data_IF_126723551232
#
_entry.id   IF_126723551232
#
_cell.length_a   1.000
_cell.length_b   1.000
_cell.length_c   1.000
_cell.angle_alpha   90.00
_cell.angle_beta   90.00
_cell.angle_gamma   90.00
#
_symmetry.space_group_name_H-M   'P 1'
#
loop_
_entity.id
_entity.type
_entity.pdbx_description
1 polymer ?
#
# COMPACT_ATOMS: atom_id res chain seq x y z
N UNK A 1 17.50 10.59 -5.36
CA UNK A 1 16.06 9.98 -4.98
C UNK A 1 15.42 9.58 -6.19
N UNK A 2 14.99 8.01 -5.77
CA UNK A 2 14.29 7.44 -6.86
C UNK A 2 12.66 7.81 -7.54
N UNK A 3 12.68 8.26 -9.12
CA UNK A 3 11.48 8.50 -9.54
C UNK A 3 10.34 7.98 -9.14
N UNK A 4 10.10 6.72 -8.65
CA UNK A 4 9.53 6.11 -8.46
C UNK A 4 9.17 6.79 -6.95
N UNK A 5 9.58 6.79 -6.29
CA UNK A 5 9.68 7.67 -4.71
C UNK A 5 8.72 8.44 -4.51
N UNK A 6 9.25 9.50 -5.44
CA UNK A 6 8.88 11.07 -6.15
C UNK A 6 7.16 10.69 -6.23
N UNK A 7 6.69 9.71 -7.47
CA UNK A 7 5.43 9.17 -7.88
C UNK A 7 4.32 9.05 -6.50
N UNK A 8 5.37 8.20 -5.91
CA UNK A 8 3.87 7.62 -4.87
C UNK A 8 3.76 8.46 -3.55
N UNK A 9 4.65 9.04 -3.31
CA UNK A 9 4.94 10.10 -1.76
C UNK A 9 4.54 11.27 -2.11
N UNK A 10 3.31 11.86 -1.63
CA UNK A 10 3.02 11.13 -0.30
C UNK A 10 1.68 9.81 -1.21
N UNK A 11 1.29 8.60 -0.17
CA UNK A 11 0.98 7.48 -0.42
C UNK A 11 -0.64 7.93 0.01
N UNK A 12 -1.32 7.21 -1.00
CA UNK A 12 -2.93 7.38 -0.74
C UNK A 12 -2.97 6.13 0.38
N UNK A 13 -4.19 6.38 1.20
CA UNK A 13 -4.22 5.31 1.83
C UNK A 13 -4.93 4.15 1.49
N UNK A 14 -5.35 4.12 0.21
CA UNK A 14 -5.50 2.70 -0.48
C UNK A 14 -4.78 2.20 -0.89
N UNK A 15 -3.68 3.10 -1.93
CA UNK A 15 -2.32 2.40 -2.56
C UNK A 15 -1.40 1.94 -0.85
N UNK A 16 -1.27 2.71 -0.01
CA UNK A 16 -0.37 2.26 1.65
C UNK A 16 -0.95 0.51 2.00
N UNK A 17 -2.30 0.42 1.86
CA UNK A 17 -2.66 -0.59 2.45
C UNK A 17 -3.10 -1.73 1.74
N UNK A 18 -2.73 -1.43 0.73
CA UNK A 18 -2.74 -2.67 -0.18
C UNK A 18 -0.87 -2.89 0.00
N UNK A 19 -0.21 -1.49 -0.50
CA UNK A 19 1.28 -2.67 -0.97
C UNK A 19 1.69 -3.28 1.05
N UNK A 20 1.08 -2.67 2.26
CA UNK A 20 0.97 -3.06 3.31
C UNK A 20 0.76 -4.48 3.66
N UNK A 21 -0.17 -4.75 3.03
CA UNK A 21 -0.85 -6.06 2.99
C UNK A 21 -0.15 -7.13 2.05
N UNK A 22 1.15 -6.66 1.20
CA UNK A 22 1.95 -7.52 0.06
C UNK A 22 3.28 -7.94 1.08
N UNK A 23 3.01 -7.39 2.55
CA UNK A 23 4.18 -8.08 3.26
C UNK A 23 4.33 -9.43 2.93
N UNK A 24 3.18 -10.30 2.65
CA UNK A 24 3.59 -11.98 2.32
C UNK A 24 2.48 -11.60 0.64
N UNK A 25 3.09 -13.20 0.22
CA UNK A 25 2.61 -12.99 -1.23
C UNK A 25 0.89 -13.48 -0.92
N UNK A 26 -0.08 -12.99 -1.92
CA UNK A 26 -1.72 -12.56 -1.64
C UNK A 26 -2.34 -12.51 -3.14
N UNK A 27 -3.16 -13.52 -3.35
CA UNK A 27 -3.97 -13.29 -4.48
C UNK A 27 -4.99 -11.60 -3.93
N UNK A 28 -5.77 -11.21 -5.38
CA UNK A 28 -6.20 -9.91 -4.80
C UNK A 28 -7.50 -10.14 -3.90
N UNK A 29 -8.17 -11.24 -3.90
CA UNK A 29 -9.04 -11.34 -3.13
C UNK A 29 -8.35 -11.06 -1.53
N UNK A 30 -7.31 -12.07 -1.15
CA UNK A 30 -6.77 -12.05 -0.21
C UNK A 30 -6.59 -10.38 0.35
N UNK A 31 -5.99 -9.60 -0.20
CA UNK A 31 -5.82 -8.16 -0.27
C UNK A 31 -6.91 -7.91 0.40
N UNK A 32 -8.31 -7.84 -0.53
CA UNK A 32 -9.49 -7.12 0.50
C UNK A 32 -9.74 -7.81 1.48
N UNK A 33 -9.49 -8.95 1.86
CA UNK A 33 -10.11 -9.29 3.04
C UNK A 33 -8.78 -8.68 3.98
N UNK A 34 -7.80 -8.53 4.03
CA UNK A 34 -6.82 -8.30 4.13
C UNK A 34 -6.51 -6.50 5.18
N UNK A 35 -7.07 -6.15 4.24
CA UNK A 35 -7.29 -4.41 4.15
C UNK A 35 -8.55 -4.15 5.37
N UNK A 36 -9.98 -4.89 5.02
CA UNK A 36 -10.76 -4.72 5.58
C UNK A 36 -10.20 -5.56 7.24
N UNK A 37 -9.33 -6.06 7.41
CA UNK A 37 -9.06 -6.67 8.61
C UNK A 37 -8.38 -5.83 9.17
N UNK A 38 -7.14 -4.88 8.44
CA UNK A 38 -6.50 -4.35 9.33
C UNK A 38 -6.53 -2.47 9.62
N UNK A 39 -7.77 -2.55 9.26
CA UNK A 39 -8.69 -1.14 9.05
C UNK A 39 -10.33 -1.44 10.29
N UNK A 40 -10.78 -2.28 10.47
CA UNK A 40 -11.43 -2.78 11.14
C UNK A 40 -12.53 -2.52 10.53
N UNK A 41 -13.02 -2.88 9.32
CA UNK A 41 -13.92 -2.64 8.35
C UNK A 41 -14.38 -1.11 7.60
N UNK A 42 -13.53 -0.25 7.85
CA UNK A 42 -13.22 1.09 8.08
C UNK A 42 -12.87 1.40 6.14
N UNK A 43 -12.44 0.76 5.78
CA UNK A 43 -11.68 0.28 4.32
C UNK A 43 -12.29 -0.69 3.76
N UNK A 44 -13.16 -0.67 2.97
CA UNK A 44 -13.53 -1.97 2.05
C UNK A 44 -13.17 -1.61 0.95
N UNK A 45 -12.44 -2.24 0.36
CA UNK A 45 -11.94 -2.21 -1.40
C UNK A 45 -12.60 -2.88 -2.05
N UNK A 46 -13.43 -1.85 -2.81
CA UNK A 46 -14.15 -2.68 -4.48
C UNK A 46 -13.09 -3.72 -5.20
N UNK A 47 -13.00 -4.32 -6.09
CA UNK A 47 -12.48 -4.96 -7.39
C UNK A 47 -11.98 -3.66 -7.95
N UNK A 48 -12.70 -3.17 -8.72
CA UNK A 48 -12.28 -2.35 -9.94
C UNK A 48 -10.96 -1.25 -9.20
N UNK A 49 -11.16 -0.81 -8.08
CA UNK A 49 -10.12 0.27 -7.01
C UNK A 49 -8.64 -0.85 -7.06
N UNK A 50 -8.79 -2.20 -6.33
CA UNK A 50 -7.97 -2.54 -6.05
C UNK A 50 -6.95 -3.51 -7.55
N UNK A 51 -7.45 -3.64 -8.45
CA UNK A 51 -6.89 -3.88 -10.24
C UNK A 51 -6.23 -3.18 -10.78
N UNK A 52 -7.11 -1.79 -10.76
CA UNK A 52 -6.02 -0.29 -11.33
C UNK A 52 -5.51 -0.19 -10.20
N UNK A 53 -5.03 0.02 -9.01
CA UNK A 53 -3.80 -0.04 -8.07
C UNK A 53 -2.69 -0.98 -8.34
N UNK A 54 -2.92 -2.51 -8.32
CA UNK A 54 -2.00 -3.52 -8.62
C UNK A 54 -1.09 -3.55 -10.31
N UNK A 55 -2.39 -2.89 -10.89
CA UNK A 55 -1.63 -2.63 -12.66
C UNK A 55 -0.55 -1.86 -12.64
N UNK A 56 -1.20 -0.15 -11.68
CA UNK A 56 0.16 0.69 -11.54
C UNK A 56 1.13 0.36 -10.68
N UNK A 57 1.41 -0.31 -9.96
CA UNK A 57 2.41 -0.57 -9.09
C UNK A 57 2.98 -1.93 -9.56
N UNK A 58 2.75 -2.61 -10.85
CA UNK A 58 3.19 -4.09 -11.42
C UNK A 58 4.07 -3.67 -12.23
N UNK A 59 3.15 -2.33 -12.65
CA UNK A 59 4.17 -1.98 -14.40
C UNK A 59 5.01 -0.61 -13.46
N UNK A 60 5.15 -0.39 -12.66
CA UNK A 60 5.65 0.41 -12.06
C UNK A 60 7.54 -0.11 -10.98
N UNK A 61 7.36 -1.50 -11.24
CA UNK A 61 7.93 -2.25 -10.50
C UNK A 61 7.83 -2.36 -8.86
N UNK A 62 6.80 -1.72 -8.15
CA UNK A 62 6.76 -1.86 -7.00
C UNK A 62 6.26 -3.13 -6.45
N UNK A 63 5.53 -3.93 -7.26
CA UNK A 63 5.39 -5.66 -7.14
C UNK A 63 5.55 -6.46 -8.10
N UNK A 64 5.65 -7.37 -7.73
CA UNK A 64 6.02 -8.52 -9.05
C UNK A 64 4.40 -9.35 -8.63
N UNK A 65 4.54 -10.19 -9.77
CA UNK A 65 3.60 -11.65 -10.00
C UNK A 65 4.42 -12.71 -9.45
N UNK A 66 4.23 -13.17 -8.43
CA UNK A 66 4.98 -14.64 -7.67
C UNK A 66 4.77 -15.93 -8.46
N UNK A 67 2.91 -16.45 -8.74
CA UNK A 67 3.22 -17.16 -9.69
C UNK A 67 1.86 -16.88 -10.54
N UNK A 68 1.70 -17.25 -11.49
CA UNK A 68 0.75 -17.47 -12.68
C UNK A 68 0.34 -18.72 -12.62
N UNK A 69 -0.06 -19.69 -11.76
CA UNK A 69 -0.92 -20.79 -11.67
C UNK A 69 -2.82 -20.07 -12.53
N UNK A 70 -2.92 -20.82 -14.00
CA UNK A 70 -4.45 -20.63 -14.60
C UNK A 70 -5.58 -20.38 -13.93
N UNK A 71 -5.63 -19.67 -12.74
CA UNK A 71 -6.79 -19.29 -11.65
C UNK A 71 -6.40 -18.20 -10.92
N UNK A 72 -5.60 -17.76 -10.46
CA UNK A 72 -5.41 -16.74 -9.51
C UNK A 72 -3.54 -16.62 -9.22
N UNK A 73 -3.68 -15.02 -9.91
CA UNK A 73 -2.58 -14.13 -9.77
C UNK A 73 -2.23 -14.25 -7.98
N UNK A 74 -0.91 -14.65 -7.90
CA UNK A 74 0.16 -13.85 -6.21
C UNK A 74 0.69 -12.69 -6.55
N UNK A 75 0.62 -11.58 -5.97
CA UNK A 75 1.72 -10.18 -6.20
C UNK A 75 2.31 -10.62 -4.75
N UNK A 76 3.20 -9.91 -4.91
CA UNK A 76 4.43 -9.98 -3.52
C UNK A 76 4.78 -8.01 -3.95
N UNK A 77 5.44 -7.73 -2.83
CA UNK A 77 6.67 -6.64 -2.66
C UNK A 77 7.67 -7.16 -3.41
N UNK A 78 8.03 -6.08 -4.22
CA UNK A 78 9.53 -5.68 -4.42
C UNK A 78 10.39 -5.39 -3.61
N UNK A 79 12.07 -4.94 -3.95
CA UNK A 79 12.48 -4.40 -2.94
C UNK A 79 12.47 -3.27 -3.12
N UNK A 80 12.10 -2.64 -4.58
CA UNK A 80 11.79 -1.25 -4.49
C UNK A 80 10.54 -0.64 -3.98
N UNK A 81 9.31 -1.64 -3.71
CA UNK A 81 8.13 -1.58 -2.92
C UNK A 81 8.41 -1.29 -1.49
N UNK A 82 9.29 -1.58 -1.14
CA UNK A 82 9.87 -2.15 0.28
C UNK A 82 10.88 -0.42 0.92
N UNK A 83 11.66 -0.13 0.09
CA UNK A 83 12.03 1.27 0.02
C UNK A 83 11.49 2.23 0.25
N UNK A 84 10.22 2.07 -0.88
CA UNK A 84 8.72 3.18 -0.99
C UNK A 84 8.60 2.86 0.28
N UNK A 85 7.69 1.72 0.75
CA UNK A 85 7.13 1.75 2.29
C UNK A 85 7.88 2.46 3.52
N UNK A 86 9.17 2.15 3.39
CA UNK A 86 10.26 3.13 4.67
C UNK A 86 10.50 4.05 4.17
N UNK A 87 9.78 5.02 3.35
CA UNK A 87 9.80 6.41 2.86
C UNK A 87 8.53 7.18 3.62
N UNK A 88 7.55 6.30 3.31
CA UNK A 88 6.39 6.87 3.65
C UNK A 88 5.59 6.52 4.76
N UNK A 89 6.42 5.20 5.45
CA UNK A 89 6.35 5.02 6.77
C UNK A 89 6.85 6.28 8.14
N UNK A 90 8.12 6.65 6.97
CA UNK A 90 8.94 7.95 7.98
C UNK A 90 8.11 9.58 8.06
N UNK A 91 7.10 9.20 6.99
CA UNK A 91 6.18 10.60 6.40
C UNK A 91 5.01 10.31 7.44
N UNK A 92 5.01 9.46 7.99
CA UNK A 92 3.46 9.04 8.66
C UNK A 92 3.76 9.22 10.06
N UNK A 93 4.78 8.76 10.44
CA UNK A 93 5.42 8.88 11.67
C UNK A 93 5.57 10.52 11.99
N UNK A 94 6.22 11.26 11.42
CA UNK A 94 6.15 12.48 11.10
C UNK A 94 5.26 13.32 11.60
N UNK A 95 4.11 12.99 10.53
CA UNK A 95 2.83 13.37 10.53
C UNK A 95 1.96 13.53 11.75
N UNK A 96 1.71 12.13 12.18
CA UNK A 96 1.88 12.03 13.90
C UNK A 96 2.85 12.41 15.13
N UNK A 97 3.56 12.53 14.55
CA UNK A 97 4.41 13.60 15.92
C UNK A 97 3.79 15.16 15.90
N UNK A 98 3.28 15.62 14.15
CA UNK A 98 3.25 17.24 14.14
C UNK A 98 1.88 16.60 15.09
N UNK A 99 0.88 15.87 14.97
CA UNK A 99 -0.71 15.75 14.92
C UNK A 99 -0.64 16.19 16.60
N UNK A 100 0.08 14.64 17.23
CA UNK A 100 0.89 15.34 18.85
C UNK A 100 1.05 16.37 19.39
N UNK A 101 2.30 17.19 18.53
CA UNK A 101 2.32 18.46 19.20
C UNK A 101 1.98 19.52 19.28
N UNK A 102 0.98 19.65 18.03
CA UNK A 102 -0.05 21.05 17.34
C UNK A 102 -1.39 20.26 17.98
N UNK A 103 -2.44 19.59 18.15
CA UNK A 103 -3.52 19.45 18.19
C UNK A 103 -4.24 20.41 19.55
N UNK A 104 -3.34 20.20 19.98
CA UNK A 104 -4.24 21.85 21.00
C UNK A 104 -4.37 22.87 20.97
N UNK A 105 -3.26 23.57 19.69
CA UNK A 105 -3.54 24.54 18.82
C UNK A 105 -4.75 24.51 18.27
N UNK A 106 -5.46 23.90 18.08
CA UNK A 106 -6.99 23.73 17.37
C UNK A 106 -8.44 24.09 18.46
N UNK A 107 -7.72 23.51 19.71
CA UNK A 107 -9.40 23.57 20.82
C UNK A 107 -9.34 25.02 21.57
#
# INVERSE_FOLDING_TARGET
MNKIIKKYVPMTETAFYILLSLTEPRHGYGIIKRVEEMTEGRLILGSGTIYGTLTKMQRDQVITIYSDEKRKTIYEITSLGKELMQVEMGRLKELHANVLRYEEDFK
#
